data_IF_524304429173
#
_entry.id   IF_524304429173
#
_cell.length_a   1.000
_cell.length_b   1.000
_cell.length_c   1.000
_cell.angle_alpha   90.00
_cell.angle_beta   90.00
_cell.angle_gamma   90.00
#
_symmetry.space_group_name_H-M   'P 1'
#
loop_
_entity.id
_entity.type
_entity.pdbx_description
1 polymer ?
#
# COMPACT_ATOMS: atom_id res chain seq x y z
N UNK A 1 -2.03 23.41 -20.63
CA UNK A 1 -3.16 22.36 -20.47
C UNK A 1 -2.21 21.99 -19.30
N UNK A 2 -1.12 22.21 -18.61
CA UNK A 2 -0.60 22.10 -17.34
C UNK A 2 -0.99 23.44 -16.78
N UNK A 3 -0.49 23.62 -15.55
CA UNK A 3 -0.38 24.50 -14.90
C UNK A 3 0.45 24.50 -14.05
N UNK A 4 1.10 23.60 -13.16
CA UNK A 4 2.07 22.87 -12.47
C UNK A 4 2.71 21.67 -12.44
N UNK A 5 3.55 21.21 -12.23
CA UNK A 5 3.76 19.68 -12.10
C UNK A 5 4.97 19.27 -10.38
N UNK A 6 5.05 18.29 -10.10
CA UNK A 6 6.08 18.06 -8.68
C UNK A 6 6.19 16.07 -9.40
N UNK A 7 7.35 15.72 -8.81
CA UNK A 7 7.92 14.71 -8.91
C UNK A 7 7.97 14.09 -7.67
N UNK A 8 7.01 13.02 -7.43
CA UNK A 8 6.97 12.50 -5.63
C UNK A 8 8.21 11.31 -5.74
N UNK A 9 8.90 11.43 -4.82
CA UNK A 9 10.07 10.30 -4.51
C UNK A 9 9.51 9.71 -3.68
N UNK A 10 9.52 8.37 -3.21
CA UNK A 10 9.04 7.37 -2.32
C UNK A 10 9.96 6.31 -2.11
N UNK A 11 9.75 5.81 -1.21
CA UNK A 11 10.58 4.24 -0.66
C UNK A 11 9.61 4.01 0.66
N UNK A 12 10.89 3.08 1.37
CA UNK A 12 10.09 2.74 2.93
C UNK A 12 11.15 2.88 3.81
N UNK A 13 11.06 3.38 4.78
CA UNK A 13 11.98 3.05 6.42
C UNK A 13 11.76 2.14 6.79
N UNK A 14 12.88 1.50 7.86
CA UNK A 14 12.44 0.60 8.52
C UNK A 14 12.61 0.85 9.91
N UNK A 15 11.06 1.08 10.58
CA UNK A 15 11.17 1.55 11.82
C UNK A 15 11.58 0.37 12.82
N UNK A 16 12.89 0.92 13.86
CA UNK A 16 13.04 -0.18 14.79
C UNK A 16 12.59 0.59 16.44
N UNK A 17 12.25 1.61 16.34
CA UNK A 17 11.63 2.41 17.63
C UNK A 17 11.23 3.79 17.38
N UNK A 18 9.75 3.61 18.18
CA UNK A 18 9.09 5.26 18.54
C UNK A 18 9.31 5.52 19.75
N UNK A 19 9.13 7.47 20.54
CA UNK A 19 9.16 7.66 21.56
C UNK A 19 8.39 8.63 21.49
N UNK A 20 7.59 9.06 22.27
CA UNK A 20 6.54 9.85 23.03
C UNK A 20 7.71 11.33 22.61
N UNK A 21 6.81 12.19 23.07
CA UNK A 21 7.84 13.77 22.98
C UNK A 21 8.64 14.14 24.86
N UNK A 22 7.85 12.87 25.46
CA UNK A 22 8.84 12.81 26.92
C UNK A 22 9.26 11.57 27.13
N UNK A 23 10.05 11.20 26.20
CA UNK A 23 10.80 9.67 25.45
C UNK A 23 10.41 8.67 26.13
N UNK A 24 8.89 8.20 26.30
CA UNK A 24 8.35 6.93 26.72
C UNK A 24 8.55 5.84 25.61
N UNK A 25 8.97 5.68 25.66
CA UNK A 25 9.07 3.98 24.13
C UNK A 25 7.57 4.00 23.91
N UNK A 26 6.84 3.89 22.70
CA UNK A 26 6.24 3.70 22.09
C UNK A 26 5.73 2.20 21.58
N UNK A 27 6.89 2.32 20.29
CA UNK A 27 7.17 1.12 19.53
C UNK A 27 8.69 0.72 19.91
N UNK A 28 8.64 -0.52 19.73
CA UNK A 28 10.19 -1.13 20.07
C UNK A 28 10.19 -2.38 19.26
N UNK A 29 10.96 -2.71 18.35
CA UNK A 29 11.31 -4.10 17.58
C UNK A 29 12.37 -4.54 18.42
N UNK A 30 11.93 -6.40 17.76
CA UNK A 30 13.04 -6.97 18.50
C UNK A 30 13.90 -7.12 17.40
N UNK A 31 15.26 -6.98 17.73
CA UNK A 31 16.76 -6.85 17.10
C UNK A 31 16.73 -7.82 15.73
N UNK A 32 17.35 -7.24 14.59
CA UNK A 32 17.47 -7.35 13.36
C UNK A 32 16.01 -7.19 13.02
N UNK A 33 14.94 -6.22 13.52
CA UNK A 33 13.70 -6.51 12.59
C UNK A 33 13.63 -4.92 12.47
N UNK A 34 12.57 -4.68 11.46
CA UNK A 34 11.95 -3.38 11.59
C UNK A 34 10.52 -3.37 10.97
N UNK A 35 9.66 -2.47 11.33
CA UNK A 35 8.61 -2.08 10.74
C UNK A 35 8.92 -0.93 9.38
N UNK A 36 8.05 -1.83 7.87
CA UNK A 36 8.31 -0.91 7.07
C UNK A 36 7.42 0.22 6.76
N UNK A 37 7.81 1.79 6.91
CA UNK A 37 6.84 2.60 6.70
C UNK A 37 6.98 3.05 5.06
N UNK A 38 6.17 3.14 4.40
CA UNK A 38 5.57 3.65 3.37
C UNK A 38 6.32 5.00 3.13
N UNK A 39 7.10 5.50 2.76
CA UNK A 39 7.67 7.16 3.09
C UNK A 39 7.65 8.43 1.68
N UNK A 40 7.43 9.02 1.63
CA UNK A 40 7.63 9.94 0.81
C UNK A 40 8.21 11.50 0.50
N UNK A 41 9.07 11.99 -0.38
CA UNK A 41 9.33 13.20 -0.02
C UNK A 41 9.24 14.09 -1.31
N UNK A 42 9.07 15.53 -1.06
CA UNK A 42 8.64 16.37 -2.10
C UNK A 42 9.33 17.73 -2.36
N UNK A 43 9.70 18.05 -2.78
CA UNK A 43 10.02 19.32 -3.22
C UNK A 43 8.70 20.73 -2.59
N UNK A 44 8.83 21.34 -1.36
CA UNK A 44 7.82 21.98 -0.38
C UNK A 44 6.97 23.18 -2.11
N UNK A 45 8.43 23.24 -2.82
CA UNK A 45 7.57 24.87 -3.37
C UNK A 45 6.37 24.09 -4.65
N UNK A 46 7.49 23.21 -5.35
CA UNK A 46 6.26 22.41 -6.12
C UNK A 46 5.20 21.57 -5.77
N UNK A 47 5.07 21.40 -4.45
CA UNK A 47 4.34 20.92 -3.85
C UNK A 47 3.09 21.24 -3.54
N UNK A 48 3.58 22.70 -2.81
CA UNK A 48 2.71 23.56 -2.64
C UNK A 48 0.84 23.79 -3.08
N UNK A 49 0.66 23.55 -4.51
CA UNK A 49 -0.10 23.56 -5.13
C UNK A 49 -1.08 22.62 -5.23
N UNK A 50 -0.64 21.68 -4.85
CA UNK A 50 -1.34 20.29 -4.51
C UNK A 50 -1.85 19.70 -3.30
N UNK A 51 -1.81 20.48 -2.58
CA UNK A 51 -2.36 20.63 -0.82
C UNK A 51 -2.97 21.60 -0.20
N UNK A 52 -3.46 21.68 1.34
CA UNK A 52 -3.91 22.52 1.62
C UNK A 52 -2.93 23.73 1.87
N UNK A 53 -2.71 25.00 2.42
CA UNK A 53 -2.17 25.95 2.70
C UNK A 53 -1.04 25.40 4.23
N UNK A 54 -2.03 24.79 4.84
CA UNK A 54 -1.85 24.43 6.08
C UNK A 54 -0.44 23.05 6.03
N UNK A 55 -0.61 22.14 5.48
CA UNK A 55 -0.20 21.03 5.06
C UNK A 55 1.05 21.77 4.13
N UNK A 56 0.94 22.83 3.32
CA UNK A 56 1.93 23.07 2.55
C UNK A 56 3.26 24.20 2.95
N UNK A 57 2.55 24.81 4.63
CA UNK A 57 3.59 25.55 5.31
C UNK A 57 4.18 24.52 6.01
N UNK A 58 3.56 23.40 6.85
CA UNK A 58 4.26 22.00 7.29
C UNK A 58 5.05 21.39 6.69
N UNK A 59 5.21 21.34 5.47
CA UNK A 59 6.10 20.54 4.73
C UNK A 59 7.25 21.78 4.15
N UNK A 60 6.85 22.95 3.76
CA UNK A 60 7.84 24.13 3.83
C UNK A 60 8.83 24.21 4.95
N UNK A 61 8.15 23.92 6.68
CA UNK A 61 9.10 24.42 7.87
C UNK A 61 10.13 22.90 7.75
N UNK A 62 9.82 21.91 7.30
CA UNK A 62 10.39 20.49 7.49
C UNK A 62 11.94 20.79 7.32
N UNK A 63 13.02 20.54 8.50
CA UNK A 63 14.46 20.49 8.84
C UNK A 63 14.64 19.08 7.73
N UNK A 64 15.83 18.96 8.36
CA UNK A 64 17.02 17.94 8.07
C UNK A 64 16.43 16.99 9.41
N UNK A 65 16.35 15.39 9.50
CA UNK A 65 15.63 14.69 10.13
C UNK A 65 14.55 14.83 11.47
N UNK A 66 13.86 15.50 10.30
CA UNK A 66 12.15 16.17 10.86
C UNK A 66 11.20 15.29 9.71
N UNK A 67 10.25 14.89 10.77
CA UNK A 67 8.74 14.10 9.81
C UNK A 67 7.67 14.50 9.70
N UNK A 68 6.77 14.35 9.41
CA UNK A 68 5.42 14.41 9.23
C UNK A 68 4.53 13.05 9.11
N UNK A 69 4.05 12.78 9.52
CA UNK A 69 3.20 11.52 9.39
C UNK A 69 1.94 11.97 8.94
N UNK A 70 1.56 11.20 7.87
CA UNK A 70 -0.28 11.00 7.51
C UNK A 70 -1.05 10.41 8.57
N UNK A 71 -2.13 11.11 8.85
CA UNK A 71 -3.33 11.07 9.38
C UNK A 71 -3.39 9.56 10.08
N UNK A 72 -3.36 8.27 9.48
CA UNK A 72 -3.25 6.81 9.76
C UNK A 72 -2.38 6.33 10.60
N UNK A 73 -0.81 7.05 9.78
CA UNK A 73 0.57 6.46 10.30
C UNK A 73 0.20 7.36 12.18
N UNK A 74 0.13 8.70 12.15
CA UNK A 74 -0.16 8.85 13.49
C UNK A 74 -0.70 8.37 14.82
N UNK A 75 -2.10 7.63 13.91
CA UNK A 75 -3.01 6.70 14.74
C UNK A 75 -2.66 5.91 15.22
N UNK A 76 -1.36 4.76 14.24
CA UNK A 76 -0.97 3.59 14.43
C UNK A 76 -0.07 3.77 15.38
N UNK A 77 0.94 4.74 15.35
CA UNK A 77 2.41 5.24 16.05
C UNK A 77 2.07 5.60 17.42
N UNK A 78 1.19 6.21 17.68
CA UNK A 78 0.52 7.01 18.76
C UNK A 78 1.51 8.10 19.20
N UNK A 79 2.10 8.85 18.18
CA UNK A 79 3.48 9.68 17.61
C UNK A 79 3.15 10.97 17.45
N UNK A 80 3.05 11.65 18.58
CA UNK A 80 2.43 13.32 18.23
C UNK A 80 4.09 14.15 18.24
N UNK A 81 3.70 15.41 17.91
CA UNK A 81 4.75 16.49 17.84
C UNK A 81 6.05 16.31 19.00
N UNK A 82 6.95 16.18 18.45
CA UNK A 82 7.85 16.26 19.80
C UNK A 82 8.34 14.77 19.35
N UNK A 83 7.90 14.21 19.47
CA UNK A 83 8.22 12.27 19.57
C UNK A 83 9.36 11.83 18.23
N UNK A 84 9.48 10.97 18.59
CA UNK A 84 10.80 10.43 17.50
C UNK A 84 10.31 9.13 16.94
N UNK A 85 10.74 8.87 15.95
CA UNK A 85 11.19 7.48 14.72
C UNK A 85 12.85 6.74 14.66
N UNK A 86 12.80 6.73 15.02
CA UNK A 86 14.58 5.66 15.27
C UNK A 86 14.47 4.85 14.05
N UNK A 87 14.94 4.68 12.69
CA UNK A 87 14.86 3.85 11.76
C UNK A 87 16.03 2.60 11.76
N UNK A 88 16.07 1.89 10.80
CA UNK A 88 17.00 0.53 10.89
C UNK A 88 18.46 1.03 10.72
N UNK A 89 18.61 2.64 10.19
CA UNK A 89 19.88 2.89 9.63
C UNK A 89 20.67 3.90 10.94
N UNK A 90 19.98 3.32 11.97
CA UNK A 90 20.26 4.04 13.34
C UNK A 90 19.80 5.68 13.34
N UNK A 91 19.42 6.06 12.26
CA UNK A 91 19.08 7.41 12.41
C UNK A 91 17.53 7.91 12.94
N UNK A 92 17.41 8.76 14.08
CA UNK A 92 16.30 9.41 14.12
C UNK A 92 15.45 10.57 13.90
N UNK A 93 14.38 10.59 13.63
CA UNK A 93 13.44 11.66 12.92
C UNK A 93 12.49 12.36 13.90
N UNK A 94 12.51 13.22 13.97
CA UNK A 94 12.09 14.04 14.80
C UNK A 94 10.24 14.15 14.22
N UNK A 95 9.28 14.44 14.80
CA UNK A 95 7.91 13.89 14.63
C UNK A 95 7.21 15.86 14.98
N UNK A 96 6.91 16.35 13.53
CA UNK A 96 7.12 18.19 13.28
C UNK A 96 5.41 18.17 13.44
N UNK A 97 4.53 17.06 13.17
CA UNK A 97 3.37 17.62 12.79
C UNK A 97 2.59 15.88 12.06
N UNK A 98 1.39 16.00 12.01
CA UNK A 98 0.34 15.26 11.15
C UNK A 98 -0.20 15.92 9.71
N UNK A 99 -0.43 15.14 8.77
CA UNK A 99 -0.79 15.61 7.87
C UNK A 99 -1.99 14.67 7.05
N UNK A 100 -2.80 15.42 6.65
CA UNK A 100 -4.00 14.53 5.56
C UNK A 100 -4.00 12.88 5.07
N UNK A 101 -3.95 12.35 5.17
CA UNK A 101 -3.33 11.08 4.00
C UNK A 101 -3.77 11.34 3.10
N UNK A 102 -4.92 12.13 2.51
CA UNK A 102 -5.58 12.22 1.51
C UNK A 102 -4.47 13.18 0.52
N UNK A 103 -4.18 13.85 1.09
CA UNK A 103 -3.11 15.14 0.62
C UNK A 103 -1.43 14.70 0.25
N UNK A 104 -1.05 12.83 0.73
CA UNK A 104 -0.06 12.94 0.73
C UNK A 104 -0.25 11.26 0.75
N UNK A 105 -0.91 11.45 -0.65
CA UNK A 105 -1.25 9.67 -0.94
C UNK A 105 -1.22 8.56 -0.39
N UNK A 106 -1.30 8.66 1.13
CA UNK A 106 -1.83 7.51 1.91
C UNK A 106 -0.33 7.21 2.47
N UNK A 107 0.70 8.15 2.54
CA UNK A 107 2.46 8.13 2.77
C UNK A 107 2.07 7.78 4.78
N UNK A 108 3.03 7.06 4.87
CA UNK A 108 2.61 6.93 6.53
C UNK A 108 4.10 7.95 6.59
N UNK A 109 4.90 8.58 6.14
CA UNK A 109 6.33 9.60 6.67
C UNK A 109 6.54 9.89 5.51
N UNK A 110 6.68 11.41 5.62
CA UNK A 110 7.35 12.74 4.81
C UNK A 110 8.43 13.36 5.43
N UNK A 111 9.54 13.52 4.56
CA UNK A 111 10.86 13.82 5.28
C UNK A 111 10.80 15.02 4.22
N UNK A 112 12.30 15.33 4.35
CA UNK A 112 12.93 16.56 3.41
C UNK A 112 13.43 15.81 2.58
N UNK A 113 14.03 16.17 1.18
CA UNK A 113 14.39 15.56 0.02
C UNK A 113 15.89 15.58 0.24
N UNK A 114 16.40 15.89 0.98
CA UNK A 114 17.89 15.59 1.84
C UNK A 114 17.95 14.41 2.56
N UNK A 115 17.53 14.58 3.41
CA UNK A 115 16.58 13.63 4.41
C UNK A 115 16.44 11.90 3.72
N UNK A 116 15.49 12.05 2.90
CA UNK A 116 15.11 11.53 1.94
C UNK A 116 16.61 10.74 1.21
N UNK A 117 17.58 11.56 0.51
CA UNK A 117 18.68 11.28 -0.14
C UNK A 117 19.75 10.15 0.61
N UNK A 118 19.90 10.67 2.08
CA UNK A 118 20.85 10.42 2.92
C UNK A 118 20.09 9.26 3.30
N UNK A 119 19.03 8.79 2.96
CA UNK A 119 18.46 7.84 3.62
C UNK A 119 18.08 6.30 2.52
N UNK A 120 18.47 6.59 1.26
CA UNK A 120 18.43 6.15 -0.28
C UNK A 120 17.20 6.16 -0.98
N UNK A 121 16.19 6.92 -0.50
CA UNK A 121 15.19 6.91 -0.80
C UNK A 121 14.73 7.90 -1.73
N UNK A 122 15.35 7.73 -3.32
CA UNK A 122 15.43 8.18 -4.14
C UNK A 122 15.13 8.42 -5.61
N UNK A 123 14.15 7.27 -5.55
CA UNK A 123 13.28 6.69 -6.75
C UNK A 123 11.99 8.05 -6.68
N UNK A 124 11.91 8.32 -7.81
CA UNK A 124 11.15 9.00 -8.62
C UNK A 124 9.51 7.43 -9.02
N UNK A 125 8.60 8.18 -8.07
CA UNK A 125 7.55 6.96 -8.30
C UNK A 125 6.02 7.45 -9.04
N UNK A 126 6.09 8.64 -8.99
CA UNK A 126 5.00 9.28 -9.61
C UNK A 126 5.17 10.56 -10.08
N UNK A 127 4.53 11.63 -11.24
CA UNK A 127 4.61 12.61 -11.21
C UNK A 127 3.05 13.15 -10.76
N UNK A 128 2.73 14.10 -9.99
CA UNK A 128 1.47 15.23 -9.71
C UNK A 128 1.28 15.95 -11.11
N UNK A 129 0.49 16.16 -11.62
CA UNK A 129 0.15 17.28 -12.90
C UNK A 129 -0.75 18.42 -12.56
N UNK A 130 -0.92 19.76 -12.08
CA UNK A 130 -2.24 20.62 -11.98
C UNK A 130 -2.41 20.81 -13.52
N UNK A 131 -3.98 20.75 -13.79
CA UNK A 131 -4.84 21.26 -14.60
C UNK A 131 -4.48 23.03 -15.25
N UNK A 132 -4.61 23.39 -16.01
CA UNK A 132 -4.63 25.01 -16.10
C UNK A 132 -6.06 25.04 -16.69
N UNK A 133 -6.76 23.67 -17.01
CA UNK A 133 -7.78 23.78 -17.84
C UNK A 133 -8.95 22.73 -17.54
N UNK A 134 -9.42 21.98 -18.33
CA UNK A 134 -10.22 20.62 -17.62
C UNK A 134 -9.10 19.54 -17.73
N UNK A 135 -9.73 18.52 -16.61
CA UNK A 135 -8.91 17.69 -16.27
C UNK A 135 -8.27 16.63 -17.56
N UNK A 136 -8.99 16.23 -18.83
CA UNK A 136 -9.11 15.39 -19.80
C UNK A 136 -8.35 16.38 -20.88
N UNK A 137 -8.23 17.79 -20.94
CA UNK A 137 -7.31 18.46 -21.77
C UNK A 137 -5.92 18.18 -21.18
N UNK A 138 -5.73 17.92 -19.83
CA UNK A 138 -4.42 18.02 -18.89
C UNK A 138 -3.66 16.63 -19.05
N UNK A 139 -4.71 15.75 -19.10
CA UNK A 139 -4.37 14.19 -19.17
C UNK A 139 -3.71 13.92 -20.79
N UNK A 140 -4.64 14.21 -21.51
CA UNK A 140 -4.10 14.57 -23.06
C UNK A 140 -3.07 15.06 -23.42
N UNK A 141 -2.93 16.14 -22.68
CA UNK A 141 -1.51 16.82 -22.51
C UNK A 141 -0.13 16.10 -21.90
N UNK A 142 -0.67 14.94 -20.69
CA UNK A 142 0.80 14.31 -20.13
C UNK A 142 0.82 12.91 -21.32
N UNK A 143 -0.66 12.63 -21.69
CA UNK A 143 -0.17 11.37 -22.78
C UNK A 143 0.66 11.88 -24.00
N UNK A 144 0.25 12.75 -24.45
CA UNK A 144 0.95 13.37 -25.60
C UNK A 144 2.39 14.09 -25.45
N UNK A 145 2.87 13.60 -24.34
CA UNK A 145 4.58 14.34 -23.77
C UNK A 145 4.90 12.97 -23.38
N UNK A 146 4.06 11.58 -24.04
CA UNK A 146 5.00 10.20 -23.83
C UNK A 146 4.48 9.59 -22.64
N UNK A 147 3.93 10.14 -21.88
CA UNK A 147 3.31 9.48 -20.81
C UNK A 147 2.46 8.46 -20.76
N UNK A 148 2.09 7.71 -21.59
CA UNK A 148 1.23 6.42 -21.77
C UNK A 148 1.83 5.38 -22.67
N UNK A 149 3.45 5.41 -22.37
CA UNK A 149 3.97 3.99 -22.60
C UNK A 149 4.26 2.97 -21.58
N UNK A 150 4.84 1.79 -22.02
CA UNK A 150 4.64 0.67 -20.90
C UNK A 150 5.18 0.70 -19.50
N UNK A 151 4.32 0.42 -18.67
CA UNK A 151 4.12 0.64 -17.14
C UNK A 151 3.87 2.35 -16.82
N UNK A 152 3.34 3.00 -17.38
CA UNK A 152 2.73 4.49 -17.10
C UNK A 152 1.05 4.53 -17.73
N UNK A 153 0.99 5.32 -16.63
CA UNK A 153 -0.83 5.26 -16.76
C UNK A 153 -1.16 6.52 -16.24
N UNK A 154 -1.85 7.61 -16.84
CA UNK A 154 -2.22 8.65 -16.03
C UNK A 154 -3.46 8.68 -15.92
N UNK A 155 -3.97 8.89 -14.61
CA UNK A 155 -5.37 8.64 -13.25
C UNK A 155 -5.66 10.26 -13.40
N UNK A 156 -6.47 10.52 -13.52
CA UNK A 156 -7.54 11.88 -12.67
C UNK A 156 -7.75 11.72 -10.96
N UNK A 157 -7.75 12.92 -10.18
CA UNK A 157 -8.37 12.39 -9.04
C UNK A 157 -10.40 11.93 -9.08
N UNK A 158 -10.61 11.75 -10.14
CA UNK A 158 -11.99 11.47 -10.41
C UNK A 158 -11.79 9.70 -10.99
N UNK A 159 -10.96 9.15 -10.81
CA UNK A 159 -11.03 7.62 -11.32
C UNK A 159 -10.07 6.95 -10.15
N UNK A 160 -9.40 7.59 -9.28
CA UNK A 160 -8.90 7.04 -8.30
C UNK A 160 -8.75 7.51 -6.90
N UNK A 161 -9.61 7.32 -6.11
CA UNK A 161 -8.88 7.81 -4.44
C UNK A 161 -7.62 8.53 -4.20
N UNK A 162 -6.75 7.47 -4.66
CA UNK A 162 -5.36 7.97 -4.31
C UNK A 162 -4.28 7.97 -5.62
N UNK A 163 -4.23 9.18 -6.02
CA UNK A 163 -2.93 9.42 -7.03
C UNK A 163 -1.28 8.97 -6.13
N UNK A 164 -1.46 7.94 -6.82
CA UNK A 164 0.18 7.60 -6.55
C UNK A 164 0.62 6.24 -7.70
N UNK A 165 1.76 5.98 -7.54
CA UNK A 165 2.46 4.66 -8.27
C UNK A 165 1.95 3.15 -8.21
N UNK A 166 0.72 3.24 -7.09
CA UNK A 166 -0.30 2.05 -6.64
C UNK A 166 -1.24 2.29 -6.32
N UNK A 167 -2.09 3.30 -7.46
CA UNK A 167 -3.34 3.65 -7.08
C UNK A 167 -4.60 2.73 -6.93
N UNK A 168 -4.25 1.63 -7.70
CA UNK A 168 -5.31 0.88 -7.89
C UNK A 168 -5.52 -0.68 -6.87
N UNK A 169 -4.42 -0.06 -5.66
CA UNK A 169 -4.49 -0.84 -4.40
C UNK A 169 -4.51 0.20 -3.32
N UNK A 170 -4.64 -0.28 -1.93
CA UNK A 170 -4.87 0.73 -0.75
C UNK A 170 -3.27 1.17 -0.53
N UNK A 171 -3.29 2.29 0.07
CA UNK A 171 -2.34 2.48 1.14
C UNK A 171 -1.93 1.66 1.81
N UNK A 172 -0.57 1.44 2.26
CA UNK A 172 0.15 0.61 3.22
C UNK A 172 -0.63 0.80 4.56
N UNK A 173 -0.79 2.24 4.83
CA UNK A 173 -1.25 2.59 6.44
C UNK A 173 -2.37 2.14 6.58
N UNK A 174 -3.42 2.15 5.57
CA UNK A 174 -4.97 1.53 5.73
C UNK A 174 -4.84 0.12 6.11
N UNK A 175 -3.74 -0.66 5.45
CA UNK A 175 -4.00 -1.76 5.87
C UNK A 175 -3.34 -2.19 6.79
N UNK A 176 -2.52 -1.87 7.46
CA UNK A 176 -1.32 -2.14 9.04
C UNK A 176 -2.69 -1.47 9.96
N UNK A 177 -3.77 -0.16 9.68
CA UNK A 177 -4.53 0.04 10.80
C UNK A 177 -5.68 -1.29 11.08
N UNK A 178 -6.00 -1.94 9.33
CA UNK A 178 -7.11 -2.45 9.31
C UNK A 178 -7.01 -4.15 9.59
N UNK A 179 -5.60 -4.22 9.58
CA UNK A 179 -4.86 -6.15 9.47
C UNK A 179 -3.82 -6.41 10.44
N UNK A 180 -3.11 -4.95 10.88
CA UNK A 180 -2.45 -4.98 12.10
C UNK A 180 -1.12 -4.97 10.93
N UNK A 181 -0.13 -4.18 12.23
CA UNK A 181 1.16 -4.27 11.55
C UNK A 181 2.14 -5.21 12.48
N UNK A 182 3.14 -5.38 11.59
CA UNK A 182 4.52 -6.32 12.21
C UNK A 182 5.23 -6.01 11.62
N UNK A 183 6.48 -5.96 12.40
CA UNK A 183 7.90 -5.98 11.76
C UNK A 183 8.63 -7.28 10.82
N UNK A 184 9.61 -7.23 10.14
CA UNK A 184 10.05 -8.04 9.18
C UNK A 184 11.35 -8.08 9.60
N UNK A 185 12.39 -9.22 9.47
CA UNK A 185 13.48 -9.59 9.48
C UNK A 185 14.38 -9.80 8.19
N UNK A 186 15.38 -10.44 8.56
CA UNK A 186 16.46 -10.72 7.11
C UNK A 186 15.29 -10.96 6.07
N UNK A 187 15.96 -10.62 4.92
CA UNK A 187 15.04 -11.21 3.64
C UNK A 187 15.68 -11.83 2.93
N UNK A 188 15.63 -12.98 2.06
CA UNK A 188 15.78 -14.13 1.14
C UNK A 188 15.51 -14.11 -0.43
N UNK A 189 15.77 -13.08 -1.10
CA UNK A 189 15.06 -12.99 -2.39
C UNK A 189 13.76 -12.32 -1.94
N UNK A 190 12.78 -12.75 -1.81
CA UNK A 190 11.31 -12.15 -1.90
C UNK A 190 10.59 -12.38 -0.40
N UNK A 191 11.47 -13.41 0.45
CA UNK A 191 10.64 -13.85 1.58
C UNK A 191 11.73 -12.79 2.58
N UNK A 192 10.50 -12.93 3.43
CA UNK A 192 10.87 -11.99 4.68
C UNK A 192 10.61 -12.81 5.89
N UNK A 193 11.37 -13.10 6.88
CA UNK A 193 10.78 -13.04 8.35
C UNK A 193 9.64 -12.46 9.21
N UNK A 194 8.70 -12.79 9.39
CA UNK A 194 7.31 -11.61 9.83
C UNK A 194 7.40 -12.41 11.82
N UNK A 195 7.12 -11.42 12.09
CA UNK A 195 6.96 -11.42 13.84
C UNK A 195 5.64 -12.63 14.09
N UNK A 196 6.41 -13.70 14.90
CA UNK A 196 5.26 -15.06 14.73
C UNK A 196 4.26 -14.78 15.59
N UNK A 197 4.35 -13.64 16.67
CA UNK A 197 3.23 -13.38 17.46
C UNK A 197 1.62 -12.84 16.81
N UNK A 198 2.42 -11.80 15.89
CA UNK A 198 1.15 -11.52 14.80
C UNK A 198 0.18 -12.91 13.58
N UNK A 199 1.63 -13.75 13.57
CA UNK A 199 1.01 -14.30 12.70
C UNK A 199 0.21 -15.25 13.68
N UNK A 200 0.95 -16.31 15.12
CA UNK A 200 -0.53 -16.88 15.83
C UNK A 200 -1.83 -16.00 15.91
N UNK A 201 -1.76 -14.86 16.00
CA UNK A 201 -3.04 -13.75 16.44
C UNK A 201 -4.05 -13.64 14.97
N UNK A 202 -3.08 -13.51 14.02
CA UNK A 202 -4.09 -13.15 12.95
C UNK A 202 -4.30 -14.00 11.67
N UNK A 203 -3.48 -14.84 11.81
CA UNK A 203 -3.10 -16.28 10.45
C UNK A 203 -3.90 -17.27 11.14
N UNK A 204 -5.06 -17.56 10.20
CA UNK A 204 -5.82 -18.89 10.56
C UNK A 204 -5.78 -19.97 9.72
N UNK A 205 -5.90 -21.24 9.87
CA UNK A 205 -6.53 -22.48 8.74
C UNK A 205 -7.72 -22.79 8.87
N UNK A 206 -8.82 -22.74 8.18
CA UNK A 206 -9.59 -22.94 7.87
C UNK A 206 -10.27 -23.98 6.83
N UNK A 207 -11.72 -24.20 6.35
CA UNK A 207 -12.06 -24.88 4.82
C UNK A 207 -12.63 -23.95 4.71
N UNK A 208 -12.59 -23.71 3.12
CA UNK A 208 -13.84 -22.96 2.44
C UNK A 208 -14.09 -23.86 1.24
N UNK A 209 -15.48 -23.81 0.81
CA UNK A 209 -16.07 -24.23 -0.56
C UNK A 209 -14.87 -24.18 -1.47
N UNK A 210 -14.78 -24.94 -2.37
CA UNK A 210 -14.23 -24.83 -4.05
C UNK A 210 -12.61 -25.00 -3.59
N UNK A 211 -11.96 -24.82 -2.53
CA UNK A 211 -10.85 -24.55 -2.68
C UNK A 211 -10.24 -25.73 -1.28
N UNK A 212 -10.94 -26.05 -0.25
CA UNK A 212 -10.57 -26.62 0.58
C UNK A 212 -9.24 -25.81 2.15
N UNK A 213 -8.62 -26.58 2.45
CA UNK A 213 -7.88 -26.08 3.69
C UNK A 213 -7.42 -24.63 2.97
N UNK A 214 -7.35 -23.70 3.95
CA UNK A 214 -6.93 -21.74 3.43
C UNK A 214 -6.13 -21.56 4.35
N UNK A 215 -4.72 -20.93 4.34
CA UNK A 215 -4.36 -20.47 5.33
C UNK A 215 -4.28 -19.12 5.24
N UNK A 216 -5.33 -18.03 5.74
CA UNK A 216 -5.39 -17.03 5.21
C UNK A 216 -5.85 -15.60 6.81
N UNK A 217 -5.35 -14.59 6.60
CA UNK A 217 -6.05 -13.71 7.60
C UNK A 217 -7.24 -14.00 8.26
N UNK A 218 -7.22 -14.10 9.67
CA UNK A 218 -9.03 -14.45 10.00
C UNK A 218 -10.14 -13.44 9.73
N UNK A 219 -9.87 -12.36 9.42
CA UNK A 219 -10.90 -11.72 8.73
C UNK A 219 -11.00 -11.64 7.40
N UNK A 220 -10.21 -12.44 6.37
CA UNK A 220 -10.56 -13.09 5.33
C UNK A 220 -11.15 -14.08 5.12
N UNK A 221 -11.16 -15.36 5.71
CA UNK A 221 -12.14 -16.89 5.90
C UNK A 221 -13.57 -16.49 5.61
N UNK A 222 -14.08 -15.64 6.36
CA UNK A 222 -15.26 -15.27 6.05
C UNK A 222 -15.78 -14.63 4.63
N UNK A 223 -15.80 -13.24 4.35
CA UNK A 223 -15.65 -13.26 2.84
C UNK A 223 -15.21 -13.87 2.21
N UNK A 224 -14.21 -14.31 2.06
CA UNK A 224 -13.79 -16.11 1.22
C UNK A 224 -14.83 -16.41 0.81
N UNK A 225 -15.77 -16.95 2.22
CA UNK A 225 -16.12 -18.29 2.00
C UNK A 225 -17.60 -18.02 1.17
N UNK A 226 -18.46 -17.24 2.01
CA UNK A 226 -19.18 -16.31 1.40
C UNK A 226 -19.39 -16.42 0.14
N UNK A 227 -18.01 -16.01 -0.74
CA UNK A 227 -17.80 -15.60 -2.27
C UNK A 227 -17.80 -16.96 -3.38
N UNK A 228 -17.27 -17.92 -2.31
CA UNK A 228 -17.00 -19.22 -3.36
C UNK A 228 -18.67 -19.91 -2.83
N UNK A 229 -19.47 -19.76 -2.05
CA UNK A 229 -20.65 -20.23 -1.54
C UNK A 229 -21.61 -19.20 -2.47
N UNK A 230 -21.31 -17.81 -3.43
CA UNK A 230 -21.80 -17.53 -4.53
C UNK A 230 -21.44 -17.97 -5.83
N UNK A 231 -20.47 -18.74 -5.91
CA UNK A 231 -19.88 -18.55 -7.01
C UNK A 231 -20.50 -20.35 -7.40
N UNK A 232 -20.51 -21.49 -6.20
CA UNK A 232 -21.37 -22.83 -5.83
C UNK A 232 -22.74 -22.65 -6.67
N UNK A 233 -23.44 -21.09 -5.75
CA UNK A 233 -24.34 -21.19 -6.15
C UNK A 233 -25.19 -20.80 -7.25
N UNK A 234 -24.44 -19.97 -7.81
CA UNK A 234 -24.47 -19.57 -9.63
C UNK A 234 -24.42 -20.69 -10.84
N UNK A 235 -23.94 -22.07 -10.23
CA UNK A 235 -23.57 -23.12 -11.23
C UNK A 235 -21.98 -22.35 -12.14
N UNK A 236 -21.30 -21.84 -11.42
CA UNK A 236 -20.01 -21.48 -12.24
C UNK A 236 -18.71 -22.16 -11.41
N UNK A 237 -19.12 -23.39 -10.58
CA UNK A 237 -18.14 -23.92 -9.52
C UNK A 237 -16.81 -24.50 -10.55
N UNK A 238 -17.06 -24.48 -11.64
CA UNK A 238 -16.69 -25.00 -12.48
C UNK A 238 -14.75 -24.06 -12.83
N UNK A 239 -15.34 -22.53 -12.34
CA UNK A 239 -14.25 -21.67 -13.13
C UNK A 239 -13.46 -21.57 -11.94
N UNK A 240 -13.37 -22.39 -10.49
CA UNK A 240 -12.34 -22.62 -9.44
C UNK A 240 -11.96 -23.66 -10.08
N UNK A 241 -10.30 -23.40 -9.76
CA UNK A 241 -9.56 -24.69 -9.97
C UNK A 241 -8.65 -24.56 -8.51
N UNK A 242 -9.20 -25.52 -7.63
CA UNK A 242 -8.26 -25.83 -6.35
C UNK A 242 -7.45 -25.97 -6.59
N UNK A 243 -6.63 -27.24 -7.72
CA UNK A 243 -5.10 -27.38 -8.14
C UNK A 243 -4.40 -26.32 -8.37
N UNK A 244 -5.19 -25.29 -9.02
CA UNK A 244 -4.30 -23.71 -9.19
C UNK A 244 -3.92 -22.68 -8.38
N UNK A 245 -4.68 -22.70 -6.80
CA UNK A 245 -4.83 -21.98 -5.58
C UNK A 245 -3.32 -21.94 -5.45
N UNK A 246 -2.88 -20.46 -5.29
CA UNK A 246 -1.56 -20.35 -4.55
C UNK A 246 -1.20 -19.59 -3.53
N UNK A 247 -2.49 -19.72 -2.45
CA UNK A 247 -2.35 -19.63 -1.10
C UNK A 247 -3.09 -18.06 -0.98
N UNK A 248 -3.43 -17.78 0.42
CA UNK A 248 -3.33 -16.40 0.78
C UNK A 248 -2.33 -16.05 1.64
N UNK A 249 -1.83 -16.33 2.46
CA UNK A 249 -0.54 -16.22 3.30
C UNK A 249 0.94 -16.25 2.86
N UNK A 250 1.86 -15.83 2.62
CA UNK A 250 3.19 -16.15 2.38
C UNK A 250 3.94 -14.39 2.85
N UNK A 251 4.82 -14.53 3.58
CA UNK A 251 5.45 -13.47 3.98
C UNK A 251 6.91 -13.16 3.19
N UNK A 252 6.31 -12.16 2.20
CA UNK A 252 7.42 -11.48 1.09
C UNK A 252 7.28 -10.07 0.70
N UNK A 253 8.43 -9.99 0.10
CA UNK A 253 8.33 -8.65 -1.11
C UNK A 253 7.16 -8.98 -2.33
N UNK A 254 6.70 -7.71 -2.84
CA UNK A 254 6.40 -7.82 -4.19
C UNK A 254 7.72 -8.12 -5.14
N UNK A 255 9.01 -8.14 -5.04
CA UNK A 255 10.24 -8.46 -5.46
C UNK A 255 11.14 -7.96 -4.35
N UNK A 256 12.28 -8.65 -4.84
CA UNK A 256 13.87 -8.89 -3.90
C UNK A 256 14.00 -7.52 -3.35
N UNK A 257 13.68 -6.82 -2.57
CA UNK A 257 14.01 -5.44 -1.32
C UNK A 257 13.13 -4.33 -1.76
N UNK A 258 11.87 -4.64 -2.04
CA UNK A 258 10.46 -3.96 -2.72
C UNK A 258 10.01 -4.08 -1.16
N UNK A 259 8.93 -2.97 -1.23
CA UNK A 259 7.52 -2.83 -0.60
C UNK A 259 7.00 -4.69 -0.32
N UNK A 260 5.84 -4.97 0.88
CA UNK A 260 5.73 -5.71 0.77
C UNK A 260 4.39 -6.26 0.90
N UNK A 261 3.90 -7.30 -0.43
CA UNK A 261 2.97 -8.09 -0.54
C UNK A 261 2.15 -8.00 0.43
N UNK A 262 0.84 -7.95 -0.29
CA UNK A 262 -0.82 -8.09 0.34
C UNK A 262 -0.56 -9.69 1.06
N UNK A 263 -0.16 -10.76 0.28
CA UNK A 263 0.57 -11.86 1.12
C UNK A 263 0.69 -12.12 2.63
N UNK A 264 1.81 -10.72 2.36
CA UNK A 264 2.20 -11.15 3.89
C UNK A 264 1.37 -10.58 5.32
N UNK A 265 0.29 -10.23 4.67
CA UNK A 265 -0.94 -9.82 5.89
C UNK A 265 -2.06 -11.67 6.03
N UNK A 266 -1.48 -11.93 4.57
CA UNK A 266 -2.84 -13.05 4.22
C UNK A 266 -3.64 -12.32 4.01
N UNK A 267 -4.13 -11.06 3.34
CA UNK A 267 -5.28 -10.75 2.98
C UNK A 267 -5.52 -10.41 1.13
N UNK A 268 -4.32 -11.00 0.74
CA UNK A 268 -4.39 -11.15 -0.93
C UNK A 268 -4.53 -13.09 -0.88
N UNK A 269 -4.94 -13.35 -1.79
CA UNK A 269 -4.86 -14.83 -2.80
C UNK A 269 -4.87 -14.87 -4.04
N UNK A 270 -4.04 -16.36 -4.68
CA UNK A 270 -4.27 -16.22 -6.47
C UNK A 270 -5.01 -17.18 -6.73
N UNK A 271 -6.01 -17.38 -7.34
CA UNK A 271 -6.55 -18.21 -8.15
C UNK A 271 -6.61 -18.35 -9.27
N UNK A 272 -6.63 -19.65 -9.80
CA UNK A 272 -6.46 -20.33 -11.20
C UNK A 272 -5.05 -19.78 -12.09
N UNK A 273 -3.98 -19.65 -11.09
CA UNK A 273 -2.29 -19.41 -11.48
C UNK A 273 -2.30 -19.74 -12.74
N UNK A 274 -2.11 -21.32 -13.12
CA UNK A 274 -1.71 -21.57 -14.41
C UNK A 274 -2.77 -21.72 -15.60
N UNK A 275 -3.51 -21.16 -15.09
CA UNK A 275 -4.55 -20.47 -16.67
C UNK A 275 -4.67 -18.90 -17.06
N UNK A 276 -4.27 -18.69 -15.54
CA UNK A 276 -3.86 -17.17 -15.76
C UNK A 276 -2.92 -16.28 -15.43
N UNK A 277 -2.02 -16.33 -16.25
CA UNK A 277 -0.72 -15.75 -15.54
C UNK A 277 -0.63 -14.67 -15.44
N UNK A 278 0.11 -13.44 -14.62
CA UNK A 278 0.01 -12.07 -15.01
C UNK A 278 1.06 -11.67 -15.86
N UNK A 279 0.20 -10.35 -16.70
CA UNK A 279 0.06 -9.55 -17.70
C UNK A 279 -0.46 -10.16 -19.18
N UNK A 280 -1.55 -11.33 -18.41
CA UNK A 280 -2.66 -12.06 -20.25
C UNK A 280 -4.24 -10.70 -19.26
N UNK A 281 -4.96 -11.37 -20.73
CA UNK A 281 -6.40 -10.69 -20.25
C UNK A 281 -7.01 -11.86 -19.81
N UNK A 282 -7.95 -11.79 -18.86
CA UNK A 282 -8.79 -12.35 -17.74
C UNK A 282 -8.98 -13.53 -18.41
N UNK A 283 -9.13 -14.88 -17.90
CA UNK A 283 -9.97 -15.79 -17.91
C UNK A 283 -11.04 -16.47 -17.11
N UNK A 284 -10.96 -15.51 -16.44
CA UNK A 284 -12.13 -15.81 -14.98
C UNK A 284 -13.87 -16.03 -15.94
N UNK A 285 -14.81 -16.82 -15.22
CA UNK A 285 -16.06 -16.41 -15.58
C UNK A 285 -16.40 -15.08 -14.47
N UNK A 286 -17.14 -14.25 -15.22
CA UNK A 286 -17.01 -12.54 -14.87
C UNK A 286 -17.88 -12.78 -13.14
N UNK A 287 -19.07 -13.75 -13.03
CA UNK A 287 -19.51 -14.40 -12.01
C UNK A 287 -18.27 -14.37 -11.06
N UNK A 288 -17.11 -14.92 -11.13
CA UNK A 288 -16.39 -15.21 -9.56
C UNK A 288 -15.77 -13.88 -9.63
N UNK A 289 -15.76 -13.06 -10.23
CA UNK A 289 -14.82 -11.65 -9.87
C UNK A 289 -15.90 -11.07 -9.05
N UNK A 290 -17.21 -11.06 -9.73
CA UNK A 290 -18.54 -10.45 -9.10
C UNK A 290 -19.04 -10.96 -7.62
N UNK A 291 -18.79 -12.15 -7.76
CA UNK A 291 -19.13 -12.78 -5.98
C UNK A 291 -17.77 -12.01 -4.77
N UNK A 292 -16.67 -11.97 -5.78
CA UNK A 292 -15.56 -11.70 -5.12
C UNK A 292 -15.42 -10.21 -4.57
N UNK A 293 -16.11 -9.40 -5.64
CA UNK A 293 -15.93 -8.15 -5.58
C UNK A 293 -17.17 -7.36 -4.87
N UNK A 294 -18.22 -8.12 -4.48
CA UNK A 294 -19.35 -8.03 -3.57
C UNK A 294 -19.12 -8.28 -2.27
N UNK A 295 -18.28 -9.10 -1.97
CA UNK A 295 -17.44 -9.41 -0.26
C UNK A 295 -16.81 -8.38 -0.35
N UNK A 296 -16.17 -7.80 -1.23
CA UNK A 296 -14.88 -7.11 -0.14
C UNK A 296 -13.49 -7.06 -1.15
N UNK A 297 -13.54 -7.98 -2.11
CA UNK A 297 -12.07 -8.07 -2.64
C UNK A 297 -12.20 -6.85 -4.02
N UNK A 298 -10.81 -6.47 -4.30
CA UNK A 298 -10.40 -6.39 -5.36
C UNK A 298 -9.74 -6.80 -6.11
N UNK A 299 -9.84 -7.21 -7.90
CA UNK A 299 -9.11 -8.22 -8.83
C UNK A 299 -7.97 -7.27 -9.21
N UNK A 300 -6.51 -8.23 -9.37
CA UNK A 300 -5.89 -7.60 -10.19
C UNK A 300 -5.74 -7.50 -11.62
N UNK A 301 -7.10 -8.02 -11.91
CA UNK A 301 -7.28 -7.48 -13.46
C UNK A 301 -7.56 -6.45 -13.71
N UNK A 302 -7.73 -5.21 -12.38
CA UNK A 302 -7.72 -3.57 -13.24
C UNK A 302 -6.44 -3.31 -13.13
N UNK A 303 -5.54 -4.08 -12.68
CA UNK A 303 -4.18 -3.20 -12.85
C UNK A 303 -4.00 -2.66 -14.30
N UNK A 304 -2.90 -1.39 -13.94
CA UNK A 304 -2.15 -1.37 -15.68
C UNK A 304 -1.28 -2.48 -16.17
N UNK A 305 -0.56 -3.02 -14.72
CA UNK A 305 -0.28 -4.65 -15.30
C UNK A 305 -0.70 -5.71 -14.87
N UNK A 306 -2.40 -5.93 -15.40
CA UNK A 306 -2.72 -7.25 -15.01
C UNK A 306 -2.64 -8.16 -14.42
N UNK A 307 -2.90 -8.69 -13.51
CA UNK A 307 -2.71 -9.88 -12.35
C UNK A 307 -4.08 -10.39 -12.55
N UNK A 308 -4.46 -11.17 -13.51
CA UNK A 308 -5.77 -11.71 -13.06
C UNK A 308 -6.20 -12.65 -12.02
N UNK A 309 -5.28 -13.71 -11.89
CA UNK A 309 -5.52 -14.55 -11.01
C UNK A 309 -5.49 -13.98 -9.61
N UNK A 310 -4.75 -12.93 -8.95
CA UNK A 310 -4.87 -12.38 -7.85
C UNK A 310 -6.08 -11.48 -7.01
N UNK A 311 -6.23 -11.53 -6.03
CA UNK A 311 -7.17 -10.86 -5.48
C UNK A 311 -7.05 -10.05 -4.06
N UNK A 312 -7.79 -9.12 -3.76
CA UNK A 312 -6.80 -8.42 -2.80
C UNK A 312 -8.16 -8.43 -1.47
N UNK A 313 -8.42 -8.54 -0.51
CA UNK A 313 -9.04 -8.17 0.37
C UNK A 313 -9.26 -6.53 1.01
N UNK A 314 -10.02 -5.26 0.51
CA UNK A 314 -9.87 -4.21 0.75
C UNK A 314 -9.73 -3.41 2.30
N UNK A 315 -9.44 -2.53 2.41
CA UNK A 315 -9.69 -2.41 3.87
C UNK A 315 -10.52 -1.62 4.25
N UNK A 316 -11.66 -1.87 5.13
CA UNK A 316 -12.74 -0.77 4.97
C UNK A 316 -12.54 0.69 4.63
N UNK A 317 -13.88 1.38 4.33
CA UNK A 317 -13.49 2.97 4.00
C UNK A 317 -13.24 3.59 5.21
N UNK A 318 -12.06 4.65 5.44
CA UNK A 318 -12.12 5.24 6.14
C UNK A 318 -13.56 6.18 6.26
N UNK A 319 -14.28 6.09 7.66
CA UNK A 319 -15.26 7.15 7.66
C UNK A 319 -14.73 8.72 7.42
N UNK A 320 -16.02 9.27 6.77
CA UNK A 320 -15.93 10.57 6.32
C UNK A 320 -15.72 11.13 7.48
#
# INVERSE_FOLDING_TARGET
AIASTTVVVGGSLGLVSSAAADGASVDQTAEGRAIPLDTLAYDPASYRPFVSDATADALSALGPDEALLGATSAELRRVGIGGTLTVDSGRTLTVKGEVPDAEVAGAEVLISPGTAADLGIAVPRFLLALPAGSLDDAADAVRSAGADGPGLQVRTSEQTDWLRHADAVAPQALIKRDFGEFAVGAASGREVTTDQAWVAANIVTDTVPLLGEVRCHRRVIEPLRRALEAVESSGVEDAVNPGAFAGCFNARGISPGSALSRHSWGIALDLNVTGDPRGRDVSFAPELVDAMREEGFRSGADWLVPDPAHFEFYPDPTPD
#
